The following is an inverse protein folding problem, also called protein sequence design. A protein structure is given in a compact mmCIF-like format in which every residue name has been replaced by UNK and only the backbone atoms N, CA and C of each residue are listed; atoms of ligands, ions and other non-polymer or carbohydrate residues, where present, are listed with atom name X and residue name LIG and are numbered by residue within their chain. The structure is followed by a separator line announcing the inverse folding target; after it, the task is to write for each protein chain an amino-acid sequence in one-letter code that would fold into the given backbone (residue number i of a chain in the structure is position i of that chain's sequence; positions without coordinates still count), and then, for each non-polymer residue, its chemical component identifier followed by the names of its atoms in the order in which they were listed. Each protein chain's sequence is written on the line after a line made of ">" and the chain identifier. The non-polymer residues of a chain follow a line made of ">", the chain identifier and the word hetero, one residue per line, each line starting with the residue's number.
data_IF_287321150865
#
_entry.id   IF_287321150865
#
_cell.length_a   1.000
_cell.length_b   1.000
_cell.length_c   1.000
_cell.angle_alpha   90.00
_cell.angle_beta   90.00
_cell.angle_gamma   90.00
#
_symmetry.space_group_name_H-M   'P 1'
#
loop_
_entity.id
_entity.type
_entity.pdbx_description
1 polymer ?
#
# COMPACT_ATOMS: atom_id res chain seq x y z
N UNK A 1 -13.19 -25.84 10.64
CA UNK A 1 -12.38 -25.05 10.91
C UNK A 1 -12.87 -23.71 10.36
N UNK A 2 -11.93 -22.51 10.89
CA UNK A 2 -12.45 -20.56 11.45
C UNK A 2 -12.03 -20.11 9.56
N UNK A 3 -11.89 -21.12 8.95
CA UNK A 3 -11.92 -20.66 7.40
C UNK A 3 -12.93 -21.07 6.73
N UNK A 4 -13.86 -21.74 7.25
CA UNK A 4 -15.08 -22.02 6.35
C UNK A 4 -16.19 -21.45 6.04
N UNK A 5 -16.32 -20.98 7.69
CA UNK A 5 -17.03 -20.13 8.19
C UNK A 5 -17.12 -18.74 7.59
N UNK A 6 -15.99 -18.33 7.17
CA UNK A 6 -15.51 -17.15 6.50
C UNK A 6 -15.56 -17.27 4.85
N UNK A 7 -15.91 -18.29 4.21
CA UNK A 7 -16.26 -18.06 3.07
C UNK A 7 -17.79 -18.78 3.23
N UNK A 8 -17.96 -19.02 3.51
CA UNK A 8 -19.75 -18.88 3.93
C UNK A 8 -20.35 -18.03 4.03
N UNK A 9 -20.18 -16.85 4.79
CA UNK A 9 -19.95 -15.88 5.26
C UNK A 9 -19.90 -14.85 4.09
N UNK A 10 -19.19 -15.15 3.56
CA UNK A 10 -18.58 -14.18 1.93
C UNK A 10 -19.79 -14.32 0.94
N UNK A 11 -20.13 -15.62 0.59
CA UNK A 11 -20.71 -16.76 0.15
C UNK A 11 -22.25 -15.84 0.00
N UNK A 12 -22.71 -15.99 1.18
CA UNK A 12 -24.11 -14.98 2.03
C UNK A 12 -24.52 -14.12 1.50
N UNK A 13 -23.39 -13.08 1.78
CA UNK A 13 -22.82 -11.84 1.76
C UNK A 13 -23.13 -10.85 0.16
N UNK A 14 -22.73 -12.33 0.04
CA UNK A 14 -21.98 -11.93 -1.77
C UNK A 14 -23.40 -12.46 -3.08
N UNK A 15 -24.43 -13.14 -2.03
CA UNK A 15 -25.73 -13.31 -2.36
C UNK A 15 -26.83 -12.20 -2.17
N UNK A 16 -26.65 -11.78 -1.03
CA UNK A 16 -27.53 -10.45 -0.52
C UNK A 16 -27.35 -9.54 -1.82
N UNK A 17 -25.86 -9.41 -1.90
CA UNK A 17 -25.21 -8.20 -2.30
C UNK A 17 -25.71 -7.96 -3.89
N UNK A 18 -25.70 -9.50 -4.56
CA UNK A 18 -26.04 -9.62 -6.02
C UNK A 18 -27.88 -9.56 -6.11
N UNK A 19 -28.80 -9.63 -5.19
CA UNK A 19 -30.42 -9.44 -4.43
C UNK A 19 -30.56 -7.91 -4.64
N UNK A 20 -29.98 -7.35 -4.15
CA UNK A 20 -29.66 -6.03 -3.46
C UNK A 20 -30.51 -4.70 -4.67
N UNK A 21 -31.68 -4.12 -4.61
CA UNK A 21 -31.68 -3.41 -6.00
C UNK A 21 -30.38 -2.13 -5.31
N UNK A 22 -29.54 -1.79 -6.83
CA UNK A 22 -28.73 -0.78 -6.11
C UNK A 22 -29.44 0.65 -6.19
N UNK A 23 -28.63 1.62 -5.13
CA UNK A 23 -28.95 2.75 -5.63
C UNK A 23 -28.90 3.57 -6.88
N UNK A 24 -29.43 4.58 -6.99
CA UNK A 24 -29.52 4.81 -8.52
C UNK A 24 -28.29 5.85 -8.64
N UNK A 25 -27.61 5.61 -10.07
CA UNK A 25 -26.40 6.21 -10.09
C UNK A 25 -26.71 7.74 -10.16
N UNK A 26 -25.81 8.42 -9.47
CA UNK A 26 -25.28 9.60 -9.31
C UNK A 26 -24.81 10.84 -10.24
N UNK A 27 -24.27 9.67 -11.31
CA UNK A 27 -23.42 10.13 -12.29
C UNK A 27 -24.31 9.45 -13.54
N UNK A 28 -24.54 10.36 -14.70
CA UNK A 28 -25.56 10.54 -16.06
C UNK A 28 -24.20 9.59 -17.07
N UNK A 29 -25.07 8.92 -17.86
CA UNK A 29 -24.42 8.26 -19.27
C UNK A 29 -23.04 8.87 -20.02
N UNK A 30 -23.39 10.13 -20.05
CA UNK A 30 -22.20 11.28 -20.69
C UNK A 30 -21.43 11.62 -19.82
N UNK A 31 -21.33 11.54 -18.63
CA UNK A 31 -20.17 11.49 -17.56
C UNK A 31 -19.27 10.57 -17.34
N UNK A 32 -20.13 9.47 -17.28
CA UNK A 32 -19.60 7.70 -17.22
C UNK A 32 -19.14 7.44 -18.17
N UNK A 33 -18.92 8.16 -19.81
CA UNK A 33 -18.32 7.77 -21.04
C UNK A 33 -17.08 8.89 -21.34
N UNK A 34 -17.32 10.10 -20.48
CA UNK A 34 -16.09 11.19 -20.24
C UNK A 34 -14.96 9.92 -19.23
N UNK A 35 -15.58 9.99 -18.36
CA UNK A 35 -14.78 9.83 -17.35
C UNK A 35 -13.93 7.87 -17.81
N UNK A 36 -14.55 7.35 -18.69
CA UNK A 36 -14.13 6.27 -19.35
C UNK A 36 -12.87 6.79 -20.26
N UNK A 37 -13.03 8.07 -21.38
CA UNK A 37 -12.11 8.61 -21.74
C UNK A 37 -10.89 8.97 -21.31
N UNK A 38 -11.08 9.69 -20.42
CA UNK A 38 -10.01 10.00 -19.56
C UNK A 38 -9.32 8.94 -18.61
N UNK A 39 -9.72 7.51 -18.69
CA UNK A 39 -8.96 6.71 -18.24
C UNK A 39 -8.39 5.88 -19.32
N UNK A 40 -8.66 5.91 -20.70
CA UNK A 40 -7.96 5.53 -21.72
C UNK A 40 -6.99 6.72 -22.40
N UNK A 41 -6.86 7.79 -22.29
CA UNK A 41 -6.21 8.65 -22.02
C UNK A 41 -4.77 8.30 -21.86
N UNK A 42 -3.52 8.35 -22.59
CA UNK A 42 -2.21 7.57 -22.07
C UNK A 42 -1.34 8.84 -22.07
N UNK A 43 -2.15 10.14 -22.34
CA UNK A 43 -1.26 11.28 -22.48
C UNK A 43 -1.57 12.27 -21.13
N UNK A 44 -2.22 11.87 -20.74
CA UNK A 44 -2.67 11.99 -18.82
C UNK A 44 -2.41 11.26 -18.03
N UNK A 45 -1.94 11.34 -16.64
CA UNK A 45 -1.95 10.88 -15.57
C UNK A 45 -2.66 11.03 -14.32
N UNK A 46 -3.60 10.49 -13.85
CA UNK A 46 -4.82 10.82 -12.80
C UNK A 46 -4.44 9.97 -11.63
N UNK A 47 -3.96 11.31 -10.98
CA UNK A 47 -3.67 11.10 -8.92
C UNK A 47 -4.52 11.66 -8.13
N UNK A 48 -4.31 11.52 -6.86
CA UNK A 48 -4.79 11.68 -5.43
C UNK A 48 -3.67 13.11 -5.27
N UNK A 49 -4.26 13.94 -4.87
CA UNK A 49 -3.85 15.02 -4.51
C UNK A 49 -2.55 14.49 -2.98
N UNK A 50 -1.53 15.01 -2.93
CA UNK A 50 -1.33 14.85 -1.56
C UNK A 50 -1.98 15.11 -0.49
N UNK A 51 -3.03 16.67 -0.26
CA UNK A 51 -3.21 17.37 0.76
C UNK A 51 -4.82 17.60 -0.09
N UNK A 52 -6.03 17.69 0.61
CA UNK A 52 -7.08 18.17 0.38
C UNK A 52 -7.91 17.31 -0.22
N UNK A 53 -7.96 15.82 -0.23
CA UNK A 53 -8.89 14.69 -0.72
C UNK A 53 -9.80 15.22 -2.44
N UNK A 54 -8.14 16.13 -3.03
CA UNK A 54 -8.01 16.37 -4.36
C UNK A 54 -7.71 15.51 -5.65
N UNK A 55 -8.55 15.46 -6.90
CA UNK A 55 -7.61 14.27 -7.59
C UNK A 55 -6.90 15.69 -8.66
N UNK A 56 -5.88 14.84 -8.71
CA UNK A 56 -4.81 16.44 -10.14
C UNK A 56 -4.83 15.32 -11.40
N UNK A 57 -5.12 15.94 -12.40
CA UNK A 57 -4.92 15.30 -13.52
C UNK A 57 -3.51 16.50 -14.50
N UNK A 58 -2.56 15.25 -14.61
CA UNK A 58 -1.44 16.41 -15.52
C UNK A 58 -0.78 15.36 -16.31
N UNK A 59 -0.25 15.94 -17.25
CA UNK A 59 0.60 15.22 -18.63
C UNK A 59 1.61 14.31 -17.90
N UNK A 60 1.16 13.26 -18.15
CA UNK A 60 2.09 12.09 -18.31
C UNK A 60 3.60 12.31 -18.44
N UNK A 61 4.54 12.76 -19.19
CA UNK A 61 5.54 13.23 -19.72
C UNK A 61 5.98 14.07 -18.54
N UNK A 62 5.64 14.94 -18.09
CA UNK A 62 5.93 16.38 -17.19
C UNK A 62 6.05 15.04 -15.63
N UNK A 63 4.88 14.26 -15.48
CA UNK A 63 4.73 13.48 -14.10
C UNK A 63 6.47 12.64 -14.69
N UNK A 64 6.42 11.79 -15.08
CA UNK A 64 8.15 10.90 -15.35
C UNK A 64 8.69 11.65 -15.73
N UNK A 65 9.29 12.97 -15.64
CA UNK A 65 10.12 14.14 -15.60
C UNK A 65 10.69 14.20 -14.33
N UNK A 66 9.85 14.41 -13.54
CA UNK A 66 9.78 14.80 -12.20
C UNK A 66 9.97 13.96 -11.16
N UNK A 67 9.57 12.85 -11.53
CA UNK A 67 10.00 11.40 -10.76
C UNK A 67 11.28 11.04 -11.33
N UNK A 68 11.77 11.52 -12.29
CA UNK A 68 12.97 10.87 -12.75
C UNK A 68 14.27 11.54 -12.28
N UNK A 69 13.68 13.05 -12.46
CA UNK A 69 15.09 13.96 -11.72
C UNK A 69 15.17 13.40 -10.24
N UNK A 70 13.79 13.81 -9.85
CA UNK A 70 13.95 13.22 -8.06
C UNK A 70 14.64 12.23 -7.89
N UNK A 71 14.47 11.26 -8.79
CA UNK A 71 15.46 9.43 -8.99
C UNK A 71 16.73 9.89 -9.08
N UNK A 72 17.40 10.35 -9.71
CA UNK A 72 18.62 11.34 -10.42
C UNK A 72 19.54 11.22 -9.07
N UNK A 73 18.86 11.90 -8.06
CA UNK A 73 20.42 12.11 -6.89
C UNK A 73 20.89 11.04 -6.24
N UNK A 74 21.70 10.90 -6.35
CA UNK A 74 22.80 10.06 -6.11
C UNK A 74 23.19 10.04 -4.64
N UNK A 75 23.00 11.27 -3.72
CA UNK A 75 23.08 11.31 -2.57
C UNK A 75 22.27 10.82 -1.75
N UNK A 76 21.04 10.19 -2.48
CA UNK A 76 19.57 10.03 -1.30
C UNK A 76 19.37 8.18 -1.96
N UNK A 77 19.84 8.41 -3.67
CA UNK A 77 19.16 7.29 -4.17
C UNK A 77 20.39 5.91 -4.71
N UNK A 78 20.70 5.08 -4.73
CA UNK A 78 21.37 4.34 -5.68
C UNK A 78 20.50 3.39 -6.44
N UNK A 79 21.65 3.27 -7.91
CA UNK A 79 20.96 2.35 -8.53
C UNK A 79 21.20 0.81 -8.11
N UNK A 80 20.47 0.00 -8.05
CA UNK A 80 20.87 -1.53 -8.58
C UNK A 80 20.93 -1.99 -9.48
N UNK A 81 21.99 -2.91 -9.33
CA UNK A 81 22.12 -3.88 -11.17
C UNK A 81 21.69 -5.17 -11.10
N UNK A 82 20.73 -5.73 -10.08
CA UNK A 82 19.67 -6.49 -10.15
C UNK A 82 18.65 -6.23 -8.88
N UNK A 83 17.95 -6.80 -9.07
CA UNK A 83 16.31 -7.02 -8.33
C UNK A 83 16.66 -7.82 -6.97
N UNK A 84 16.71 -6.92 -6.32
CA UNK A 84 17.46 -7.86 -4.89
C UNK A 84 16.24 -8.62 -4.15
N UNK A 85 14.28 -8.70 -4.81
CA UNK A 85 13.79 -9.07 -4.13
C UNK A 85 13.75 -11.03 -3.66
N UNK A 86 14.32 -11.52 -4.24
CA UNK A 86 14.91 -12.57 -4.20
C UNK A 86 15.55 -13.04 -3.28
N UNK A 87 16.81 -12.58 -3.07
CA UNK A 87 17.45 -12.56 -2.56
C UNK A 87 17.21 -12.31 -0.93
N UNK A 88 16.43 -10.97 -0.55
CA UNK A 88 15.57 -10.70 0.52
C UNK A 88 14.83 -11.71 1.48
N UNK A 89 13.98 -12.37 -0.13
CA UNK A 89 13.18 -13.65 0.66
C UNK A 89 13.97 -14.65 1.25
N UNK A 90 14.98 -14.72 0.35
CA UNK A 90 15.93 -15.79 0.53
C UNK A 90 16.70 -16.07 2.21
N UNK A 91 17.03 -14.47 2.56
CA UNK A 91 17.52 -14.18 3.81
C UNK A 91 15.93 -14.10 4.89
N UNK A 92 15.34 -13.71 4.67
CA UNK A 92 13.89 -13.87 5.11
C UNK A 92 13.72 -15.52 5.47
N UNK A 93 13.68 -16.72 4.85
CA UNK A 93 13.21 -17.55 4.95
C UNK A 93 14.70 -18.28 6.30
N UNK A 94 15.76 -17.64 5.56
CA UNK A 94 17.03 -18.31 6.56
C UNK A 94 16.40 -17.90 8.13
N UNK A 95 15.96 -16.44 8.28
CA UNK A 95 15.95 -15.56 9.05
C UNK A 95 14.93 -16.49 10.44
N UNK A 96 13.89 -16.69 9.58
CA UNK A 96 12.64 -17.86 10.28
C UNK A 96 12.57 -18.55 10.46
N UNK A 97 13.57 -20.21 9.65
CA UNK A 97 13.78 -21.18 9.82
C UNK A 97 14.04 -21.86 11.36
N UNK A 98 14.84 -21.23 11.82
CA UNK A 98 15.53 -21.73 13.27
C UNK A 98 14.24 -20.91 14.36
N UNK A 99 13.14 -20.20 13.94
CA UNK A 99 12.58 -19.87 14.72
C UNK A 99 11.03 -20.95 14.39
N UNK A 100 11.25 -21.72 13.58
CA UNK A 100 10.50 -22.72 13.09
C UNK A 100 10.98 -23.87 14.06
N UNK A 101 11.77 -24.27 14.10
CA UNK A 101 12.80 -25.33 14.28
C UNK A 101 12.11 -25.72 15.67
N UNK A 102 12.51 -24.48 16.20
CA UNK A 102 12.59 -24.38 18.27
C UNK A 102 11.11 -23.72 18.65
N UNK A 103 10.52 -23.84 17.33
CA UNK A 103 8.68 -24.25 17.99
C UNK A 103 8.40 -22.51 18.40
N UNK A 104 8.65 -21.54 17.77
CA UNK A 104 8.51 -20.32 18.53
C UNK A 104 7.85 -19.79 17.82
N UNK A 105 7.72 -20.26 16.06
CA UNK A 105 6.29 -19.74 15.50
C UNK A 105 5.68 -21.18 14.61
N UNK A 106 4.73 -20.72 14.45
CA UNK A 106 4.00 -21.71 14.08
C UNK A 106 4.33 -22.30 12.42
N UNK A 107 3.76 -23.65 11.97
CA UNK A 107 3.81 -23.39 10.51
C UNK A 107 3.04 -22.79 9.98
N UNK A 108 2.04 -22.04 10.09
CA UNK A 108 0.63 -21.40 9.87
C UNK A 108 1.38 -19.76 9.57
N UNK A 109 1.65 -19.73 10.63
CA UNK A 109 2.90 -18.14 10.93
C UNK A 109 3.89 -18.37 9.77
N UNK A 110 4.31 -19.17 9.92
CA UNK A 110 5.95 -18.80 9.05
C UNK A 110 5.50 -19.04 7.45
N UNK A 111 4.82 -19.49 7.28
CA UNK A 111 3.84 -19.90 5.84
C UNK A 111 2.86 -18.27 5.30
N UNK A 112 2.30 -17.74 6.40
CA UNK A 112 1.81 -16.22 6.30
C UNK A 112 3.12 -15.79 6.15
N UNK A 113 4.02 -15.22 7.18
CA UNK A 113 5.62 -14.30 6.96
C UNK A 113 6.08 -14.69 5.76
N UNK A 114 6.11 -16.03 4.85
CA UNK A 114 6.72 -15.48 3.64
C UNK A 114 6.25 -15.52 2.33
N UNK A 115 5.79 -14.43 2.19
CA UNK A 115 5.10 -14.17 1.07
C UNK A 115 4.88 -15.35 0.14
N UNK A 116 3.70 -15.66 -0.71
CA UNK A 116 4.18 -16.49 -1.79
C UNK A 116 4.65 -16.09 -3.40
N UNK A 117 3.85 -15.23 -4.22
CA UNK A 117 4.44 -13.69 -4.32
C UNK A 117 5.50 -13.18 -4.25
N UNK A 118 6.50 -12.79 -5.19
CA UNK A 118 7.69 -12.13 -5.43
C UNK A 118 7.41 -10.58 -5.66
N UNK A 119 6.67 -9.80 -4.97
CA UNK A 119 6.55 -8.76 -5.32
C UNK A 119 7.65 -7.81 -5.41
N UNK A 120 7.93 -6.68 -6.21
CA UNK A 120 8.87 -6.14 -5.84
C UNK A 120 8.13 -4.63 -5.78
N UNK A 121 8.35 -3.79 -4.66
CA UNK A 121 8.10 -2.80 -4.31
C UNK A 121 7.98 -1.78 -5.22
N UNK A 122 6.91 -0.65 -5.41
CA UNK A 122 7.18 0.24 -6.93
C UNK A 122 7.00 1.74 -6.13
N UNK A 123 7.85 2.36 -6.50
CA UNK A 123 7.40 3.95 -6.30
C UNK A 123 6.47 4.50 -7.01
N UNK A 124 6.01 5.86 -6.80
CA UNK A 124 4.73 6.73 -7.39
C UNK A 124 4.92 8.02 -6.81
N UNK A 125 4.80 9.05 -7.29
CA UNK A 125 4.53 11.07 -7.02
C UNK A 125 3.44 10.88 -6.22
N UNK A 126 2.93 11.26 -5.06
CA UNK A 126 1.65 12.41 -5.23
C UNK A 126 2.16 14.05 -5.22
N UNK A 127 1.36 14.51 -5.81
CA UNK A 127 1.64 16.48 -6.48
C UNK A 127 0.97 16.89 -5.13
N UNK A 128 1.68 17.58 -4.71
CA UNK A 128 2.04 19.06 -3.65
C UNK A 128 1.62 19.97 -4.09
N UNK A 129 -0.17 19.80 -4.30
CA UNK A 129 -0.27 21.18 -4.69
C UNK A 129 -0.59 22.21 -4.15
N UNK A 130 -0.39 22.64 -2.68
CA UNK A 130 -0.44 23.25 -1.96
C UNK A 130 1.24 23.94 -2.00
N UNK A 131 2.38 23.41 -2.82
CA UNK A 131 3.47 23.97 -2.89
C UNK A 131 3.75 24.91 -4.28
N UNK A 132 4.49 25.48 -4.26
CA UNK A 132 5.25 26.01 -5.72
C UNK A 132 5.31 25.37 -6.32
N UNK A 133 5.23 25.20 -7.73
CA UNK A 133 5.50 23.85 -8.67
C UNK A 133 4.94 22.25 -8.36
N UNK A 134 4.47 22.63 -7.69
CA UNK A 134 3.55 21.54 -7.52
C UNK A 134 4.44 20.40 -7.66
N UNK A 135 5.28 20.04 -6.50
CA UNK A 135 6.62 18.55 -6.72
C UNK A 135 5.77 17.62 -6.24
N UNK A 136 6.29 16.45 -6.36
CA UNK A 136 6.01 15.29 -5.98
C UNK A 136 6.65 14.91 -4.77
N UNK A 137 5.78 13.90 -4.24
CA UNK A 137 6.54 13.03 -2.78
C UNK A 137 6.15 12.33 -3.14
N UNK A 138 7.31 11.10 -3.07
CA UNK A 138 8.11 9.82 -3.14
C UNK A 138 6.96 9.03 -2.71
N UNK A 139 6.40 8.06 -2.87
CA UNK A 139 5.79 7.23 -2.40
C UNK A 139 6.11 5.67 -2.75
N UNK A 140 6.57 4.93 -1.66
CA UNK A 140 7.08 3.39 -1.98
C UNK A 140 5.64 2.56 -1.26
N UNK A 141 5.12 1.74 -2.51
CA UNK A 141 4.16 1.19 -2.25
C UNK A 141 4.85 -0.16 -1.77
N UNK A 142 4.79 -0.92 -0.87
CA UNK A 142 5.59 -2.06 -0.06
C UNK A 142 4.19 -2.78 -0.08
N UNK A 143 3.15 -2.79 -0.62
CA UNK A 143 1.90 -3.45 -0.21
C UNK A 143 2.63 -4.66 -1.06
N UNK A 144 2.19 -6.24 0.28
CA UNK A 144 2.50 -7.63 -0.71
C UNK A 144 3.77 -7.81 -0.91
N UNK A 145 4.43 -6.86 -0.86
CA UNK A 145 6.17 -7.39 -0.53
C UNK A 145 7.23 -8.43 0.28
N UNK A 146 7.86 -8.40 -0.33
CA UNK A 146 8.74 -9.43 0.99
C UNK A 146 8.17 -9.68 2.05
N UNK A 147 8.64 -8.71 2.36
CA UNK A 147 8.58 -7.71 4.41
C UNK A 147 7.65 -7.21 4.20
N UNK A 148 6.11 -7.61 3.88
CA UNK A 148 5.34 -6.69 4.11
C UNK A 148 4.42 -7.55 5.34
N UNK A 149 4.10 -8.87 5.34
CA UNK A 149 3.53 -9.32 6.25
C UNK A 149 4.42 -9.49 7.78
N UNK A 150 6.18 -9.64 7.44
CA UNK A 150 6.70 -9.41 8.45
C UNK A 150 6.82 -8.26 9.23
N UNK A 151 6.44 -6.75 8.70
CA UNK A 151 6.78 -5.88 9.31
C UNK A 151 5.42 -5.36 9.74
N UNK A 152 3.63 -6.11 9.41
CA UNK A 152 2.90 -6.24 9.69
C UNK A 152 3.25 -6.53 11.44
N UNK A 153 3.79 -8.14 11.46
CA UNK A 153 3.49 -9.04 12.64
C UNK A 153 4.45 -8.48 13.64
N UNK A 154 5.40 -7.78 13.20
CA UNK A 154 6.66 -7.15 14.36
C UNK A 154 5.66 -5.62 14.70
N UNK A 155 5.38 -4.75 14.01
CA UNK A 155 3.86 -3.78 14.43
C UNK A 155 2.91 -4.36 15.75
N UNK A 156 2.13 -5.40 15.11
CA UNK A 156 1.94 -5.96 16.31
C UNK A 156 1.89 -6.33 18.12
N UNK A 157 3.49 -7.06 17.67
CA UNK A 157 4.17 -7.12 18.53
C UNK A 157 4.62 -5.98 19.13
N UNK A 158 5.11 -4.96 18.89
CA UNK A 158 5.65 -3.66 19.22
C UNK A 158 4.69 -2.69 19.57
N UNK A 159 3.58 -2.65 18.99
CA UNK A 159 2.32 -1.97 19.63
C UNK A 159 1.67 -1.66 20.75
N UNK A 160 1.83 -2.79 21.93
CA UNK A 160 1.63 -2.40 23.00
C UNK A 160 2.75 -1.40 23.84
N UNK A 161 3.84 -2.43 23.45
CA UNK A 161 5.17 -1.73 23.80
C UNK A 161 5.01 -0.03 23.66
N UNK A 162 4.32 0.37 22.59
CA UNK A 162 4.56 2.17 22.37
C UNK A 162 3.38 2.82 23.41
N UNK A 163 3.96 3.49 23.81
CA UNK A 163 3.34 4.63 25.25
C UNK A 163 3.31 4.70 26.59
N UNK A 164 4.34 3.79 26.68
CA UNK A 164 4.93 3.30 27.74
C UNK A 164 6.10 3.79 28.70
N UNK A 165 6.87 4.66 27.65
CA UNK A 165 7.87 5.35 27.67
C UNK A 165 7.74 6.81 28.54
N UNK A 166 8.52 7.47 29.48
CA UNK A 166 8.13 8.78 29.92
C UNK A 166 8.72 9.57 28.84
N UNK A 167 9.01 9.51 27.40
CA UNK A 167 8.90 10.36 26.64
C UNK A 167 7.88 10.29 25.91
N UNK A 168 6.68 9.51 25.58
CA UNK A 168 5.60 9.15 24.67
C UNK A 168 4.87 10.52 24.73
N UNK A 169 5.07 11.17 23.95
CA UNK A 169 4.36 12.54 23.08
C UNK A 169 2.62 11.96 22.67
N UNK A 170 1.54 11.74 23.26
CA UNK A 170 0.49 11.19 22.90
C UNK A 170 0.21 12.16 22.31
N UNK A 171 -0.03 11.65 20.55
CA UNK A 171 -0.66 12.40 19.36
C UNK A 171 -2.14 13.14 19.78
N UNK A 172 -2.54 14.32 19.88
CA UNK A 172 -3.78 14.93 20.30
C UNK A 172 -4.55 14.14 19.18
N UNK A 173 -5.68 13.55 19.67
CA UNK A 173 -6.72 12.69 19.02
C UNK A 173 -7.18 11.02 19.77
N UNK A 174 -7.54 11.00 20.54
CA UNK A 174 -8.54 10.02 21.15
C UNK A 174 -9.30 9.85 19.72
N UNK A 175 -8.93 9.06 18.50
CA UNK A 175 -9.97 8.49 17.64
C UNK A 175 -8.86 6.86 17.48
N UNK A 176 -10.08 5.97 17.38
CA UNK A 176 -10.13 4.63 17.22
C UNK A 176 -10.03 4.15 15.31
N UNK A 177 -9.24 5.12 14.83
CA UNK A 177 -8.98 5.25 13.55
C UNK A 177 -7.89 5.03 13.01
N UNK A 178 -6.64 4.86 12.95
CA UNK A 178 -5.04 4.49 12.34
C UNK A 178 -4.96 3.29 12.11
N UNK A 179 -5.53 2.97 10.80
CA UNK A 179 -5.03 2.21 9.46
C UNK A 179 -6.00 3.03 8.87
N UNK A 180 -4.90 4.05 8.37
CA UNK A 180 -4.85 5.35 7.04
C UNK A 180 -3.83 6.09 7.22
N UNK A 181 -2.55 5.80 6.53
CA UNK A 181 -1.73 6.81 6.10
C UNK A 181 -2.62 7.67 4.95
N UNK A 182 -3.11 8.59 5.27
CA UNK A 182 -3.73 9.87 4.39
C UNK A 182 -2.34 11.11 4.88
#
# INVERSE_FOLDING_TARGET
>A
TKKGHKSELRNAIAGILKSAKLPHSNITKQETKAIKSLKQDNSITILPADRGRTTVIMDTDTYEQQLTNMLQDRNTYKILKKDPTQQKKRTLKTLLKPLLETNKITQEAYNHLIPTPNVTPWIYGTPKIHKKDTPLRPVVDSIRSVTYNLSKALVEIIKPLLGTSQHHYPHSGNDTLMTSWK
#
